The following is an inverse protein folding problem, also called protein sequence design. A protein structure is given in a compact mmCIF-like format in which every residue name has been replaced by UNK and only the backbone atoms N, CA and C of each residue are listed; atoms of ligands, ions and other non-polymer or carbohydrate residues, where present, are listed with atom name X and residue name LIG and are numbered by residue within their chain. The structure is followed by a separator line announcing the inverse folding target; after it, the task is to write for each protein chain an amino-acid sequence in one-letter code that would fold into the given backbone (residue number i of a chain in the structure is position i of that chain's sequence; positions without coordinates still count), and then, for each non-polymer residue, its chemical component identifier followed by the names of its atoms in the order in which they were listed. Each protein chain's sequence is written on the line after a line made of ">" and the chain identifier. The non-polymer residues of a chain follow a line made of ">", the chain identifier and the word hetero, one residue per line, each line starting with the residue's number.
data_IF_909500987866
#
_entry.id   IF_909500987866
#
_cell.length_a   1.000
_cell.length_b   1.000
_cell.length_c   1.000
_cell.angle_alpha   90.00
_cell.angle_beta   90.00
_cell.angle_gamma   90.00
#
_symmetry.space_group_name_H-M   'P 1'
#
loop_
_entity.id
_entity.type
_entity.pdbx_description
1 polymer ?
#
# COMPACT_ATOMS: atom_id res chain seq x y z
N UNK A 1 -12.93 7.79 -27.27
CA UNK A 1 -12.84 7.43 -25.98
C UNK A 1 -14.08 8.32 -25.00
N UNK A 2 -14.57 7.65 -24.40
CA UNK A 2 -15.82 8.48 -23.55
C UNK A 2 -15.42 8.34 -21.98
N UNK A 3 -16.34 9.29 -21.05
CA UNK A 3 -15.97 9.45 -19.81
C UNK A 3 -16.80 7.76 -19.41
N UNK A 4 -17.69 7.55 -19.56
CA UNK A 4 -18.39 5.98 -19.38
C UNK A 4 -17.23 5.20 -19.31
N UNK A 5 -16.48 5.10 -20.33
CA UNK A 5 -15.61 3.60 -20.38
C UNK A 5 -14.56 4.08 -19.67
N UNK A 6 -14.17 5.22 -18.97
CA UNK A 6 -12.85 5.08 -18.40
C UNK A 6 -13.42 4.61 -16.56
N UNK A 7 -14.62 4.57 -16.76
CA UNK A 7 -15.27 5.06 -15.12
C UNK A 7 -14.85 3.68 -14.43
N UNK A 8 -15.37 2.50 -15.10
CA UNK A 8 -14.58 0.82 -15.00
C UNK A 8 -13.21 0.73 -15.00
N UNK A 9 -12.55 1.12 -15.56
CA UNK A 9 -11.21 1.50 -15.45
C UNK A 9 -10.36 1.84 -14.30
N UNK A 10 -10.98 2.95 -13.56
CA UNK A 10 -10.47 3.85 -12.52
C UNK A 10 -10.74 2.95 -11.10
N UNK A 11 -12.34 2.59 -11.19
CA UNK A 11 -12.57 1.43 -9.88
C UNK A 11 -11.61 0.30 -9.87
N UNK A 12 -11.13 -0.45 -11.34
CA UNK A 12 -10.68 -1.66 -11.67
C UNK A 12 -9.42 -1.21 -10.79
N UNK A 13 -8.72 -0.05 -11.02
CA UNK A 13 -7.22 0.63 -10.41
C UNK A 13 -7.34 1.03 -9.18
N UNK A 14 -8.54 1.57 -8.68
CA UNK A 14 -8.98 1.70 -7.24
C UNK A 14 -8.65 0.48 -6.33
N UNK A 15 -9.80 -0.75 -6.79
CA UNK A 15 -9.88 -1.96 -6.14
C UNK A 15 -8.24 -3.07 -5.77
N UNK A 16 -7.32 -2.31 -7.36
CA UNK A 16 -5.87 -3.09 -7.33
C UNK A 16 -5.02 -2.47 -5.92
N UNK A 17 -4.93 -1.02 -6.15
CA UNK A 17 -4.49 -0.48 -4.86
C UNK A 17 -4.99 -0.79 -3.61
N UNK A 18 -6.01 -0.72 -3.36
CA UNK A 18 -6.84 -1.22 -2.31
C UNK A 18 -6.35 -2.86 -1.84
N UNK A 19 -5.95 -3.62 -2.75
CA UNK A 19 -5.70 -4.94 -2.41
C UNK A 19 -3.98 -4.64 -2.27
N UNK A 20 -3.37 -4.08 -2.58
CA UNK A 20 -2.21 -4.01 -2.76
C UNK A 20 -1.80 -3.39 -1.43
N UNK A 21 -3.02 -2.09 -1.17
CA UNK A 21 -2.29 -2.05 0.31
C UNK A 21 -2.36 -3.03 1.30
N UNK A 22 -3.62 -3.67 1.19
CA UNK A 22 -3.87 -4.83 2.37
C UNK A 22 -3.13 -5.61 2.26
N UNK A 23 -2.31 -6.02 1.03
CA UNK A 23 -1.04 -7.38 1.17
C UNK A 23 -0.11 -6.27 2.02
N UNK A 24 0.52 -5.36 1.65
CA UNK A 24 1.83 -4.61 1.80
C UNK A 24 1.35 -4.36 3.78
N UNK A 25 0.45 -4.46 4.07
CA UNK A 25 -0.24 -4.14 5.88
C UNK A 25 -0.01 -5.69 6.56
N UNK A 26 -0.22 -6.59 5.55
CA UNK A 26 0.35 -7.64 5.84
C UNK A 26 1.51 -8.19 6.23
N UNK A 27 2.31 -7.41 5.13
CA UNK A 27 3.64 -7.84 5.04
C UNK A 27 4.53 -6.88 6.72
N UNK A 28 3.91 -5.70 6.60
CA UNK A 28 4.92 -4.89 7.84
C UNK A 28 4.48 -5.61 8.89
N UNK A 29 2.86 -6.04 9.24
CA UNK A 29 2.67 -7.03 10.16
C UNK A 29 3.78 -7.91 10.12
N UNK A 30 3.79 -9.31 9.60
CA UNK A 30 4.52 -9.52 9.64
C UNK A 30 6.13 -9.42 9.83
N UNK A 31 6.48 -8.58 9.07
CA UNK A 31 7.88 -7.68 9.19
C UNK A 31 8.11 -7.71 10.88
N UNK A 32 7.42 -6.86 11.45
CA UNK A 32 7.29 -6.72 12.58
C UNK A 32 7.75 -7.78 13.35
N UNK A 33 6.70 -8.85 13.74
CA UNK A 33 6.89 -9.78 14.29
C UNK A 33 8.57 -10.60 13.81
N UNK A 34 9.04 -10.46 13.21
CA UNK A 34 10.36 -11.41 13.20
C UNK A 34 11.32 -9.93 13.97
N UNK A 35 10.96 -8.78 14.01
CA UNK A 35 11.67 -8.22 14.13
C UNK A 35 11.72 -8.36 16.30
N UNK A 36 10.53 -8.28 16.28
CA UNK A 36 10.12 -8.60 17.84
C UNK A 36 10.69 -9.96 18.56
N UNK A 37 10.56 -11.17 17.77
CA UNK A 37 10.99 -12.20 17.49
C UNK A 37 12.63 -12.36 18.12
N UNK A 38 13.26 -11.37 17.30
CA UNK A 38 14.76 -11.04 17.28
C UNK A 38 15.27 -10.96 18.62
N UNK A 39 14.38 -9.51 19.03
CA UNK A 39 14.52 -8.73 20.35
C UNK A 39 14.35 -9.85 21.64
N UNK A 40 13.68 -10.38 21.02
CA UNK A 40 13.30 -11.94 22.38
C UNK A 40 14.37 -12.47 22.64
N UNK A 41 14.91 -13.19 21.34
CA UNK A 41 16.33 -13.41 21.35
C UNK A 41 17.50 -13.66 22.32
N UNK A 42 17.54 -11.59 21.32
CA UNK A 42 18.41 -11.00 22.17
C UNK A 42 18.24 -10.79 23.87
N UNK A 43 17.52 -11.00 24.13
CA UNK A 43 17.03 -10.53 25.64
C UNK A 43 17.55 -11.72 26.28
N UNK A 44 16.57 -13.21 25.72
CA UNK A 44 16.78 -14.51 26.26
C UNK A 44 18.59 -14.58 26.47
N UNK A 45 19.51 -14.49 25.81
CA UNK A 45 20.63 -14.49 25.24
C UNK A 45 21.07 -13.66 26.50
N UNK A 46 21.00 -12.55 26.38
CA UNK A 46 22.14 -11.23 27.58
C UNK A 46 21.67 -12.07 28.98
N UNK A 47 19.78 -12.19 29.25
CA UNK A 47 19.67 -13.18 30.88
C UNK A 47 20.43 -14.60 30.98
N UNK A 48 20.84 -15.05 30.17
CA UNK A 48 21.41 -16.46 30.12
C UNK A 48 23.20 -16.12 29.80
N UNK A 49 23.72 -15.32 29.61
CA UNK A 49 25.33 -14.46 29.76
C UNK A 49 25.64 -14.19 31.44
N UNK A 50 24.53 -13.57 31.67
CA UNK A 50 24.48 -13.10 32.97
C UNK A 50 25.26 -14.04 34.15
N UNK A 51 26.16 -13.74 34.73
CA UNK A 51 27.51 -14.76 35.71
C UNK A 51 25.95 -15.32 37.06
N UNK A 52 26.11 -16.40 37.41
CA UNK A 52 25.08 -17.20 38.67
C UNK A 52 25.44 -15.59 39.67
N UNK A 53 24.63 -15.69 40.76
CA UNK A 53 24.86 -15.13 41.64
C UNK A 53 26.27 -15.25 42.77
N UNK A 54 27.24 -14.20 43.14
CA UNK A 54 28.52 -14.64 43.46
C UNK A 54 28.04 -15.59 45.00
N UNK A 55 28.65 -16.95 44.54
CA UNK A 55 28.24 -17.94 46.36
C UNK A 55 27.33 -18.99 45.77
N UNK A 56 27.42 -19.17 44.53
CA UNK A 56 26.23 -20.51 44.10
C UNK A 56 27.16 -21.23 43.34
N UNK A 57 27.74 -22.44 44.17
CA UNK A 57 28.27 -23.31 43.24
C UNK A 57 27.14 -23.82 42.25
N UNK A 58 27.61 -23.66 41.02
CA UNK A 58 27.04 -24.81 39.19
C UNK A 58 27.39 -25.84 39.94
N UNK A 59 27.25 -26.89 39.61
CA UNK A 59 27.37 -28.26 38.78
C UNK A 59 28.35 -27.92 37.41
N UNK A 60 28.86 -28.98 36.72
CA UNK A 60 29.37 -28.49 35.66
C UNK A 60 28.46 -29.04 34.60
N UNK A 61 27.27 -29.94 34.67
CA UNK A 61 26.64 -30.41 33.53
C UNK A 61 25.89 -28.92 33.34
N UNK A 62 25.33 -28.26 34.45
CA UNK A 62 24.97 -27.03 34.74
C UNK A 62 25.77 -25.72 33.58
N UNK A 63 26.76 -25.83 33.74
CA UNK A 63 27.27 -25.10 32.69
C UNK A 63 27.50 -25.60 31.51
N UNK A 64 27.43 -26.89 31.13
CA UNK A 64 27.35 -27.59 29.81
C UNK A 64 26.22 -27.38 28.89
N UNK A 65 25.04 -27.21 29.79
CA UNK A 65 24.04 -27.31 29.64
C UNK A 65 23.20 -25.79 29.05
N UNK A 66 23.68 -24.78 29.62
CA UNK A 66 24.08 -23.33 30.04
C UNK A 66 24.44 -23.07 28.66
N UNK A 67 26.01 -23.59 28.28
CA UNK A 67 26.61 -23.21 27.01
C UNK A 67 26.41 -23.90 25.89
N UNK A 68 25.55 -25.00 25.69
CA UNK A 68 24.45 -25.50 24.88
C UNK A 68 23.35 -24.58 24.38
N UNK A 69 22.67 -24.48 25.55
CA UNK A 69 21.06 -23.18 25.50
C UNK A 69 21.90 -22.03 24.62
N UNK A 70 22.87 -21.15 25.11
CA UNK A 70 23.54 -20.08 24.41
C UNK A 70 23.71 -20.33 22.89
N UNK A 71 24.55 -21.57 22.60
CA UNK A 71 24.93 -21.67 20.89
C UNK A 71 23.18 -21.82 19.89
N UNK A 72 22.41 -22.40 21.10
CA UNK A 72 21.52 -22.50 20.53
C UNK A 72 20.44 -21.40 20.14
N UNK A 73 20.58 -20.48 20.95
CA UNK A 73 19.91 -19.24 20.55
C UNK A 73 20.73 -17.97 19.68
N UNK A 74 21.88 -18.56 19.69
CA UNK A 74 22.89 -18.20 18.65
C UNK A 74 22.54 -18.39 17.02
N UNK A 75 22.22 -19.93 16.94
CA UNK A 75 21.96 -20.16 15.72
C UNK A 75 20.29 -19.50 15.08
N UNK A 76 19.90 -19.56 16.37
CA UNK A 76 18.51 -18.72 16.34
C UNK A 76 18.43 -17.45 15.91
N UNK A 77 18.99 -16.66 16.34
CA UNK A 77 19.33 -15.16 16.12
C UNK A 77 19.84 -15.33 14.31
N UNK A 78 20.82 -15.61 13.79
CA UNK A 78 21.40 -15.87 12.59
C UNK A 78 20.23 -16.48 11.54
N UNK A 79 19.64 -17.24 12.23
CA UNK A 79 18.43 -17.47 11.49
C UNK A 79 16.97 -16.66 11.39
N UNK A 80 17.51 -16.22 12.31
CA UNK A 80 16.27 -14.70 12.63
C UNK A 80 16.87 -13.66 11.71
N UNK A 81 17.56 -13.22 11.67
CA UNK A 81 18.10 -11.53 11.12
C UNK A 81 18.38 -12.31 9.83
N UNK A 82 18.41 -13.28 9.16
CA UNK A 82 18.04 -13.58 7.78
C UNK A 82 16.58 -13.61 7.42
N UNK A 83 15.45 -13.79 8.24
CA UNK A 83 14.24 -13.87 8.10
C UNK A 83 14.04 -12.47 8.14
N UNK A 84 14.82 -11.63 8.85
CA UNK A 84 14.12 -10.11 8.87
C UNK A 84 14.77 -9.78 7.36
N UNK A 85 15.93 -10.04 6.60
CA UNK A 85 16.34 -9.53 5.81
C UNK A 85 15.81 -9.59 4.37
N UNK A 86 15.04 -10.88 4.22
CA UNK A 86 14.19 -11.50 3.47
C UNK A 86 13.02 -10.96 3.38
N UNK A 87 12.52 -10.64 4.79
CA UNK A 87 10.98 -9.91 4.73
C UNK A 87 11.12 -8.13 4.53
N UNK A 88 12.33 -7.51 4.94
CA UNK A 88 12.76 -6.29 4.56
C UNK A 88 12.68 -5.92 2.66
N UNK A 89 13.06 -7.30 1.71
CA UNK A 89 13.15 -7.18 0.70
C UNK A 89 11.79 -7.37 -0.23
N UNK A 90 11.27 -8.40 0.63
CA UNK A 90 9.68 -8.60 0.53
C UNK A 90 8.77 -7.46 0.25
N UNK A 91 9.28 -6.65 1.44
CA UNK A 91 8.14 -5.19 1.59
C UNK A 91 8.33 -4.18 0.69
N UNK A 92 9.99 -4.11 0.28
CA UNK A 92 10.40 -2.98 -0.72
C UNK A 92 9.91 -3.44 -1.95
N UNK A 93 9.74 -4.66 -2.57
CA UNK A 93 8.83 -4.93 -3.22
C UNK A 93 7.30 -4.95 -3.58
N UNK A 94 6.70 -4.77 -2.27
CA UNK A 94 4.93 -4.70 -2.10
C UNK A 94 5.21 -2.98 -2.05
N UNK A 95 6.15 -2.18 -1.34
CA UNK A 95 5.77 -1.15 -1.45
C UNK A 95 6.13 -0.43 -2.80
N UNK A 96 6.87 -1.05 -3.40
CA UNK A 96 6.81 -0.55 -5.38
C UNK A 96 6.00 -1.12 -6.14
N UNK A 97 4.97 -2.10 -5.99
CA UNK A 97 3.57 -2.05 -6.54
C UNK A 97 2.80 -1.59 -5.94
N UNK A 98 2.77 -1.15 -4.80
CA UNK A 98 1.68 -0.29 -4.63
C UNK A 98 1.62 1.12 -4.82
N UNK A 99 2.96 1.67 -5.07
CA UNK A 99 3.44 3.25 -5.86
C UNK A 99 3.21 3.45 -7.15
N UNK A 100 3.58 2.11 -7.71
CA UNK A 100 3.03 1.88 -9.31
C UNK A 100 1.45 2.03 -9.13
N UNK A 101 0.81 0.98 -8.27
CA UNK A 101 -0.59 1.48 -8.61
C UNK A 101 -1.37 2.37 -8.01
N UNK A 102 -1.00 2.96 -7.36
CA UNK A 102 -1.33 4.40 -7.17
C UNK A 102 -0.95 5.49 -8.44
N UNK A 103 0.09 4.73 -8.74
CA UNK A 103 0.74 6.32 -9.72
C UNK A 103 -0.44 5.84 -11.27
N UNK A 104 -1.30 4.13 -11.75
CA UNK A 104 -1.20 4.16 -12.64
C UNK A 104 -3.23 4.64 -12.44
N UNK A 105 -3.59 4.32 -11.39
CA UNK A 105 -4.87 4.96 -10.86
C UNK A 105 -5.12 6.49 -11.31
N UNK A 106 -3.99 7.35 -10.68
CA UNK A 106 -3.99 8.80 -11.01
C UNK A 106 -3.78 9.39 -12.08
N UNK A 107 -3.21 8.43 -13.08
CA UNK A 107 -2.98 8.79 -14.58
C UNK A 107 -4.89 8.43 -15.12
N UNK A 108 -5.32 7.25 -14.76
CA UNK A 108 -7.16 7.24 -15.36
C UNK A 108 -7.54 7.95 -14.48
N UNK A 109 -7.57 8.39 -13.53
CA UNK A 109 -8.29 10.01 -12.40
C UNK A 109 -8.20 10.76 -13.94
N UNK A 110 -6.79 11.67 -13.47
CA UNK A 110 -6.41 12.49 -14.96
C UNK A 110 -7.31 12.32 -15.97
N UNK A 111 -7.14 11.84 -16.73
CA UNK A 111 -7.78 10.80 -18.14
C UNK A 111 -9.39 10.95 -18.06
N UNK A 112 -9.82 10.18 -17.07
CA UNK A 112 -11.28 10.78 -16.74
C UNK A 112 -12.32 11.86 -16.46
N UNK A 113 -11.08 12.89 -15.81
CA UNK A 113 -11.54 14.24 -15.75
C UNK A 113 -11.52 15.09 -17.16
N UNK A 114 -10.17 14.92 -18.01
CA UNK A 114 -10.07 15.28 -19.36
C UNK A 114 -11.48 14.86 -20.00
N UNK A 115 -11.93 13.82 -19.95
CA UNK A 115 -12.67 13.61 -21.04
C UNK A 115 -14.03 14.08 -20.47
N UNK A 116 -14.56 14.51 -19.40
CA UNK A 116 -15.58 14.74 -18.61
C UNK A 116 -15.90 16.13 -18.90
N UNK A 117 -14.42 16.89 -19.31
CA UNK A 117 -14.30 18.48 -19.02
C UNK A 117 -14.58 18.53 -20.83
N UNK A 118 -13.85 17.63 -21.66
CA UNK A 118 -14.38 18.10 -22.55
C UNK A 118 -15.54 17.98 -23.35
N UNK A 119 -16.40 16.71 -22.73
CA UNK A 119 -18.08 16.42 -22.71
C UNK A 119 -18.73 17.24 -23.16
N UNK A 120 -18.68 18.15 -21.41
CA UNK A 120 -19.31 19.54 -20.79
C UNK A 120 -18.92 20.56 -21.92
N UNK A 121 -17.93 20.76 -22.21
CA UNK A 121 -17.91 22.07 -23.42
C UNK A 121 -18.57 21.57 -24.72
N UNK A 122 -18.72 20.09 -25.25
CA UNK A 122 -19.03 20.13 -26.23
C UNK A 122 -20.66 20.25 -25.81
N UNK A 123 -21.36 20.01 -24.60
CA UNK A 123 -22.19 20.23 -24.33
C UNK A 123 -22.87 21.93 -23.94
N UNK A 124 -22.10 22.75 -23.65
CA UNK A 124 -22.56 23.63 -23.63
C UNK A 124 -22.59 24.53 -24.68
N UNK A 125 -21.39 24.23 -25.46
CA UNK A 125 -22.10 24.65 -26.96
C UNK A 125 -22.69 24.39 -27.88
N UNK A 126 -23.88 23.21 -27.25
CA UNK A 126 -24.86 22.23 -27.58
C UNK A 126 -25.83 23.06 -27.65
N UNK A 127 -26.03 23.40 -26.06
CA UNK A 127 -27.47 24.08 -25.48
C UNK A 127 -27.25 25.52 -25.83
N UNK A 128 -25.95 26.29 -26.11
CA UNK A 128 -26.04 27.05 -26.41
C UNK A 128 -26.73 27.96 -27.77
N UNK A 129 -26.07 26.97 -29.04
CA UNK A 129 -26.91 26.53 -30.45
C UNK A 129 -28.61 26.77 -30.20
N UNK A 130 -29.03 25.99 -29.58
CA UNK A 130 -29.88 25.29 -29.01
C UNK A 130 -31.23 26.59 -28.80
N UNK A 131 -30.29 27.49 -27.76
CA UNK A 131 -31.12 28.48 -27.41
C UNK A 131 -30.77 30.11 -28.40
N UNK A 132 -30.19 29.61 -28.97
CA UNK A 132 -30.01 30.87 -30.49
C UNK A 132 -31.05 30.51 -31.27
N UNK A 133 -31.05 29.34 -31.75
CA UNK A 133 -32.13 28.84 -32.71
C UNK A 133 -33.35 29.19 -32.36
N UNK A 134 -34.14 29.22 -30.64
CA UNK A 134 -34.99 29.50 -30.19
C UNK A 134 -35.54 30.84 -30.12
N UNK A 135 -34.42 31.38 -29.77
CA UNK A 135 -34.59 33.16 -30.05
C UNK A 135 -34.70 33.55 -31.12
N UNK A 136 -34.01 33.38 -32.54
CA UNK A 136 -34.06 33.07 -33.67
C UNK A 136 -35.22 33.18 -34.42
N UNK A 137 -35.68 31.67 -33.67
CA UNK A 137 -37.57 31.76 -33.86
C UNK A 137 -38.35 32.53 -33.43
N UNK A 138 -38.35 32.92 -32.11
CA UNK A 138 -39.21 34.06 -31.61
C UNK A 138 -39.00 35.33 -31.77
N UNK A 139 -37.98 35.82 -32.49
CA UNK A 139 -38.03 36.98 -32.92
C UNK A 139 -38.36 37.21 -34.44
N UNK A 140 -38.98 36.47 -35.42
CA UNK A 140 -39.05 36.03 -36.90
C UNK A 140 -40.73 35.91 -36.44
N UNK A 141 -41.26 35.01 -35.38
CA UNK A 141 -42.71 35.15 -34.99
C UNK A 141 -43.18 36.60 -34.32
N UNK A 142 -42.45 37.08 -34.07
CA UNK A 142 -42.57 38.35 -33.23
C UNK A 142 -42.69 39.46 -34.54
N UNK A 143 -41.66 39.61 -35.57
CA UNK A 143 -41.83 40.63 -36.75
C UNK A 143 -42.46 40.09 -37.80
N UNK A 144 -43.12 39.18 -38.00
CA UNK A 144 -44.45 38.18 -38.81
C UNK A 144 -45.87 38.66 -38.11
N UNK A 145 -46.07 39.12 -36.69
CA UNK A 145 -47.25 39.29 -36.29
C UNK A 145 -48.02 40.78 -36.51
N UNK A 146 -49.00 41.00 -37.26
CA UNK A 146 -50.11 41.56 -37.54
C UNK A 146 -50.09 42.97 -36.72
#
# INVERSE_FOLDING_TARGET
>A
MNSKRIGPLVVRAEKREDALAKELAKKVQSHQQHEQRLGDLERFRSEYEAPPMPGSALSASLLLNRAAFLAKIDDAVTTQQKHIATSEEALAIERTRLLLASRDKLVLEKLAASYRDAERKVQARNDQRVLDDLGARIHRRKEDAP
#
